data_IF_088148598837
#
_entry.id   IF_088148598837
#
_cell.length_a   1.000
_cell.length_b   1.000
_cell.length_c   1.000
_cell.angle_alpha   90.00
_cell.angle_beta   90.00
_cell.angle_gamma   90.00
#
_symmetry.space_group_name_H-M   'P 1'
#
loop_
_entity.id
_entity.type
_entity.pdbx_description
1 polymer ?
#
# COMPACT_ATOMS: atom_id res chain seq x y z
N UNK A 1 4.86 -6.00 -7.60
CA UNK A 1 5.36 -5.43 -6.57
C UNK A 1 6.88 -4.90 -7.32
N UNK A 2 7.19 -5.34 -7.92
CA UNK A 2 8.59 -5.46 -8.26
C UNK A 2 9.32 -3.93 -9.31
N UNK A 3 8.13 -3.27 -9.73
CA UNK A 3 7.79 -2.22 -10.39
C UNK A 3 8.79 -1.19 -9.41
N UNK A 4 7.62 -1.13 -8.04
CA UNK A 4 7.79 -0.17 -7.21
C UNK A 4 9.42 -0.18 -6.05
N UNK A 5 9.76 -1.16 -6.59
CA UNK A 5 10.97 -1.93 -5.63
C UNK A 5 10.64 -2.09 -4.51
N UNK A 6 9.59 -2.62 -3.98
CA UNK A 6 8.67 -2.49 -2.54
C UNK A 6 9.21 -4.19 -2.24
N UNK A 7 10.03 -5.22 -3.35
CA UNK A 7 10.17 -6.81 -3.14
C UNK A 7 11.72 -7.49 -2.40
N UNK A 8 11.62 -7.81 -1.79
CA UNK A 8 13.00 -8.86 -1.35
C UNK A 8 13.51 -8.58 -2.99
N UNK A 9 15.19 -8.39 -2.81
CA UNK A 9 16.10 -8.50 -3.41
C UNK A 9 16.67 -10.19 -3.53
N UNK A 10 16.74 -10.47 -4.65
CA UNK A 10 17.40 -11.93 -5.06
C UNK A 10 18.83 -11.42 -5.88
N UNK A 11 19.45 -12.69 -5.48
CA UNK A 11 20.45 -13.56 -6.02
C UNK A 11 20.71 -14.61 -6.57
N UNK A 12 20.33 -15.34 -7.48
CA UNK A 12 19.91 -16.54 -7.74
C UNK A 12 21.72 -16.75 -8.62
N UNK A 13 21.36 -17.90 -8.51
CA UNK A 13 23.08 -18.79 -9.55
C UNK A 13 22.70 -19.96 -9.43
N UNK A 14 22.57 -20.24 -10.56
CA UNK A 14 22.05 -21.80 -10.96
C UNK A 14 21.11 -22.45 -9.90
N UNK A 15 20.62 -23.31 -9.20
CA UNK A 15 19.61 -23.85 -8.68
C UNK A 15 19.35 -22.94 -7.05
N UNK A 16 20.31 -22.01 -7.12
CA UNK A 16 20.47 -21.73 -5.91
C UNK A 16 19.47 -20.02 -5.83
N UNK A 17 18.89 -20.11 -4.81
CA UNK A 17 18.08 -18.36 -5.04
C UNK A 17 18.32 -18.10 -3.09
N UNK A 18 18.73 -16.82 -2.99
CA UNK A 18 18.95 -16.10 -1.89
C UNK A 18 18.03 -14.92 -1.82
N UNK A 19 17.06 -14.77 -1.15
CA UNK A 19 16.78 -13.57 -0.40
C UNK A 19 17.17 -12.96 0.13
N UNK A 20 17.23 -11.43 -0.20
CA UNK A 20 17.93 -10.07 1.01
C UNK A 20 16.91 -9.41 1.39
N UNK A 21 17.34 -8.75 1.75
CA UNK A 21 16.82 -7.48 2.04
C UNK A 21 15.79 -6.86 0.87
N UNK A 22 14.36 -6.10 1.35
CA UNK A 22 13.90 -4.95 0.39
C UNK A 22 14.52 -4.37 -0.78
N UNK A 23 14.83 -4.51 -2.02
CA UNK A 23 15.18 -3.88 -3.30
C UNK A 23 15.09 -2.46 -3.26
N UNK A 24 15.94 -1.52 -3.66
CA UNK A 24 15.98 -0.26 -4.47
C UNK A 24 15.37 0.08 -5.90
N UNK A 25 15.70 -1.35 -6.58
CA UNK A 25 16.15 -1.28 -7.05
C UNK A 25 14.22 -1.31 -8.44
N UNK A 26 13.99 -0.24 -9.06
CA UNK A 26 12.38 0.28 -9.57
C UNK A 26 12.26 1.30 -9.82
N UNK A 27 11.16 1.68 -9.74
CA UNK A 27 10.79 3.63 -10.13
C UNK A 27 11.09 3.96 -8.33
N UNK A 28 11.82 4.96 -8.56
CA UNK A 28 12.32 5.39 -7.17
C UNK A 28 10.91 6.45 -6.69
N UNK A 29 10.13 7.29 -7.82
CA UNK A 29 9.22 8.68 -7.72
C UNK A 29 8.08 7.29 -6.84
N UNK A 30 7.47 6.57 -7.53
CA UNK A 30 6.24 5.43 -7.13
C UNK A 30 6.78 4.84 -5.51
N UNK A 31 8.05 4.44 -5.71
CA UNK A 31 8.54 4.17 -3.97
C UNK A 31 8.31 5.13 -3.33
N UNK A 32 8.76 6.43 -3.56
CA UNK A 32 8.63 7.41 -2.64
C UNK A 32 7.24 7.95 -2.30
N UNK A 33 6.77 8.08 -3.44
CA UNK A 33 5.23 8.30 -3.08
C UNK A 33 4.37 7.40 -2.15
N UNK A 34 4.76 5.84 -2.61
CA UNK A 34 4.17 5.15 -1.86
C UNK A 34 4.48 4.60 -0.30
N UNK A 35 5.67 4.94 0.22
CA UNK A 35 6.32 4.90 1.32
C UNK A 35 6.28 6.34 2.21
N UNK A 36 5.78 7.33 1.79
CA UNK A 36 5.77 8.82 2.41
C UNK A 36 4.27 8.61 2.74
N UNK A 37 3.06 8.12 1.84
CA UNK A 37 2.13 7.57 2.18
C UNK A 37 1.64 6.62 3.21
N UNK A 38 2.63 6.15 3.19
CA UNK A 38 2.42 4.66 4.46
C UNK A 38 2.38 5.36 5.54
N UNK A 39 3.13 6.38 6.05
CA UNK A 39 3.53 7.28 7.26
C UNK A 39 2.07 7.80 7.64
N UNK A 40 0.94 8.32 6.51
CA UNK A 40 -0.75 8.14 7.55
C UNK A 40 -1.32 7.39 8.13
N UNK A 41 -0.66 5.69 7.70
CA UNK A 41 -1.89 4.95 8.53
C UNK A 41 -0.92 5.08 9.83
N UNK A 42 -0.23 5.38 10.53
CA UNK A 42 0.11 5.20 12.02
C UNK A 42 -0.99 6.33 12.40
N UNK A 43 -1.82 6.74 12.22
CA UNK A 43 -2.97 7.84 12.75
C UNK A 43 -4.14 6.68 13.01
N UNK A 44 -5.18 6.91 13.31
CA UNK A 44 -6.70 6.51 13.46
C UNK A 44 -6.72 6.21 12.52
N UNK A 45 -7.14 5.10 12.02
CA UNK A 45 -8.26 5.14 10.83
C UNK A 45 -9.68 6.36 10.68
N UNK A 46 -10.03 7.16 10.30
CA UNK A 46 -10.62 7.97 10.00
C UNK A 46 -10.75 9.26 8.52
N UNK A 47 -11.81 9.71 8.43
CA UNK A 47 -11.79 10.39 6.96
C UNK A 47 -11.80 11.74 7.45
N UNK A 48 -10.98 12.96 7.22
CA UNK A 48 -11.15 13.77 7.97
C UNK A 48 -12.44 14.68 6.89
N UNK A 49 -13.22 15.95 7.21
CA UNK A 49 -13.66 16.46 6.99
C UNK A 49 -13.51 17.33 5.17
N UNK A 50 -12.11 17.65 5.48
CA UNK A 50 -11.61 17.84 3.90
C UNK A 50 -11.68 17.22 2.76
N UNK A 51 -11.71 15.93 3.11
CA UNK A 51 -11.79 14.72 2.12
C UNK A 51 -13.33 13.92 1.91
N UNK A 52 -14.17 14.52 2.54
CA UNK A 52 -15.50 13.29 2.55
C UNK A 52 -16.49 13.58 1.36
N UNK A 53 -16.14 15.20 0.91
CA UNK A 53 -16.79 15.91 -0.08
C UNK A 53 -16.49 14.73 -1.56
N UNK A 54 -14.53 15.04 -1.72
CA UNK A 54 -14.23 14.26 -2.80
C UNK A 54 -14.28 12.76 -2.49
N UNK A 55 -14.17 12.09 -1.34
CA UNK A 55 -14.37 10.47 -1.37
C UNK A 55 -16.02 10.18 -1.81
N UNK A 56 -16.86 10.97 -1.43
CA UNK A 56 -18.36 10.70 -1.49
C UNK A 56 -18.92 10.70 -2.77
N UNK A 57 -18.27 11.53 -3.74
CA UNK A 57 -18.19 11.95 -5.05
C UNK A 57 -17.61 10.13 -6.13
N UNK A 58 -16.62 9.42 -5.32
CA UNK A 58 -16.42 8.32 -5.80
C UNK A 58 -17.63 7.27 -5.95
N UNK A 59 -17.41 6.54 -6.61
CA UNK A 59 -18.43 5.28 -6.51
C UNK A 59 -18.37 4.27 -5.17
N UNK A 60 -19.57 3.94 -4.51
CA UNK A 60 -19.47 3.10 -3.78
C UNK A 60 -18.40 2.11 -3.15
N UNK A 61 -18.09 1.18 -4.55
CA UNK A 61 -17.73 -0.07 -4.62
C UNK A 61 -15.65 0.31 -4.34
N UNK A 62 -15.45 1.93 -4.85
CA UNK A 62 -14.20 1.90 -4.56
C UNK A 62 -14.07 3.06 -2.87
N UNK A 63 -15.21 3.61 -2.64
CA UNK A 63 -15.27 3.88 -1.57
C UNK A 63 -14.59 2.82 -0.04
N UNK A 64 -16.05 1.70 -0.59
CA UNK A 64 -15.55 0.24 -0.11
C UNK A 64 -14.22 -0.05 0.51
N UNK A 65 -13.92 -0.41 -0.39
CA UNK A 65 -12.02 -0.76 -0.69
C UNK A 65 -11.18 -0.22 0.06
N UNK A 66 -11.51 1.44 -0.50
CA UNK A 66 -10.76 2.46 0.51
C UNK A 66 -11.18 2.47 1.93
N UNK A 67 -12.37 2.13 2.26
CA UNK A 67 -12.27 2.10 4.06
C UNK A 67 -11.61 0.75 4.45
N UNK A 68 -11.94 -0.30 3.54
CA UNK A 68 -11.17 -1.64 4.02
C UNK A 68 -9.67 -1.37 4.45
N UNK A 69 -8.99 -0.91 3.09
CA UNK A 69 -7.59 -0.31 3.50
C UNK A 69 -7.47 0.56 4.55
N UNK A 70 -8.06 1.59 4.64
CA UNK A 70 -7.68 2.37 5.92
C UNK A 70 -7.62 1.36 7.30
N UNK A 71 -8.45 0.64 7.57
CA UNK A 71 -8.74 -0.02 8.76
C UNK A 71 -7.95 -1.33 8.83
N UNK A 72 -7.98 -1.58 7.55
CA UNK A 72 -6.57 -2.87 7.85
C UNK A 72 -4.98 -2.21 7.77
N UNK A 73 -4.48 -1.18 7.58
CA UNK A 73 -3.53 -0.79 7.44
C UNK A 73 -3.16 0.14 8.47
N UNK A 74 -4.32 0.48 9.12
CA UNK A 74 -4.28 1.38 10.25
C UNK A 74 -3.87 0.13 11.60
N UNK A 75 -4.80 -0.78 11.36
CA UNK A 75 -4.04 -1.87 12.44
C UNK A 75 -2.84 -2.82 12.46
N UNK A 76 -2.26 -3.20 11.01
CA UNK A 76 -1.64 -3.59 10.52
C UNK A 76 -0.27 -2.71 11.56
N UNK A 77 -0.59 -1.33 10.82
CA UNK A 77 0.86 -0.76 11.56
C UNK A 77 1.10 -0.81 13.00
N UNK A 78 -0.22 -1.14 13.93
CA UNK A 78 0.04 -0.77 15.15
C UNK A 78 0.54 -2.32 15.65
N UNK A 79 -0.08 -3.17 15.29
CA UNK A 79 0.20 -4.54 15.34
C UNK A 79 1.19 -4.57 15.35
N UNK A 80 2.07 -4.19 14.00
CA UNK A 80 3.95 -4.25 13.86
C UNK A 80 4.57 -3.84 14.70
N UNK A 81 4.04 -2.43 14.80
CA UNK A 81 4.76 -1.58 16.26
C UNK A 81 4.64 -2.12 17.41
N UNK A 82 3.82 -2.59 18.10
CA UNK A 82 3.81 -3.75 19.25
C UNK A 82 4.52 -4.77 19.29
N UNK A 83 5.16 -5.42 17.76
CA UNK A 83 6.02 -6.26 18.18
C UNK A 83 7.17 -5.88 18.39
N UNK A 84 7.57 -4.73 18.36
CA UNK A 84 9.05 -4.36 18.36
C UNK A 84 9.37 -3.79 17.01
N UNK A 85 8.98 -3.72 15.84
CA UNK A 85 9.72 -3.56 14.78
C UNK A 85 9.56 -1.84 14.42
N UNK A 86 10.41 -1.52 14.06
CA UNK A 86 11.19 -0.18 13.95
C UNK A 86 10.35 0.41 12.95
N UNK A 87 10.26 2.23 13.31
CA UNK A 87 9.05 2.30 12.21
C UNK A 87 9.21 2.32 10.80
N UNK A 88 10.43 2.78 10.10
CA UNK A 88 10.88 2.16 9.06
C UNK A 88 10.52 0.86 8.18
N UNK A 89 10.56 -0.04 8.84
CA UNK A 89 10.44 -1.94 8.72
C UNK A 89 9.01 -1.95 8.62
N UNK A 90 7.86 -0.99 9.63
CA UNK A 90 6.63 -0.98 9.55
C UNK A 90 5.99 -0.65 8.40
N UNK A 91 6.41 0.95 8.01
CA UNK A 91 6.41 1.91 6.93
C UNK A 91 6.31 0.98 5.66
N UNK A 92 7.72 0.23 5.62
CA UNK A 92 7.79 -0.41 4.25
C UNK A 92 6.64 -1.43 4.03
N UNK A 93 6.71 -2.55 5.24
CA UNK A 93 5.39 -3.28 5.18
C UNK A 93 4.14 -3.01 4.66
N UNK A 94 3.59 -1.63 5.45
CA UNK A 94 2.57 -1.22 4.83
C UNK A 94 2.45 -0.36 3.66
N UNK A 95 3.52 -0.01 2.88
CA UNK A 95 3.64 0.46 2.19
C UNK A 95 3.42 -0.72 0.84
N UNK A 96 3.90 -1.92 1.28
CA UNK A 96 3.74 -2.82 0.29
C UNK A 96 2.31 -3.13 0.20
N UNK A 97 1.87 -3.35 1.22
CA UNK A 97 0.12 -3.94 1.16
C UNK A 97 -0.48 -2.92 0.62
N UNK A 98 -0.24 -1.87 0.92
CA UNK A 98 -1.18 -0.60 0.32
C UNK A 98 -1.21 -0.63 -1.17
N UNK A 99 -0.25 -1.14 -2.46
CA UNK A 99 -0.30 -1.66 -3.17
C UNK A 99 -1.36 -2.38 -4.24
N UNK A 100 -1.90 -3.42 -3.06
CA UNK A 100 -2.61 -3.76 -3.32
C UNK A 100 -4.01 -3.61 -3.25
N UNK A 101 -4.25 -2.81 -2.14
CA UNK A 101 -5.48 -1.98 -2.07
C UNK A 101 -5.66 -0.92 -3.21
N UNK A 102 -4.73 -0.10 -3.89
CA UNK A 102 -4.27 0.70 -5.24
C UNK A 102 -4.65 -0.15 -6.39
N UNK A 103 -3.84 -1.37 -6.50
CA UNK A 103 -4.51 -2.44 -7.60
C UNK A 103 -5.55 -3.08 -7.84
N UNK A 104 -6.52 -2.89 -6.28
CA UNK A 104 -7.78 -3.99 -6.00
C UNK A 104 -9.02 -2.40 -7.02
N UNK A 105 -8.74 -1.22 -6.49
CA UNK A 105 -9.60 -0.45 -7.08
C UNK A 105 -9.30 0.00 -8.53
N UNK A 106 -7.71 -0.45 -9.22
CA UNK A 106 -7.69 0.02 -10.56
C UNK A 106 -8.82 -1.40 -11.65
N UNK A 107 -8.52 -2.35 -10.73
CA UNK A 107 -8.93 -3.23 -11.27
C UNK A 107 -10.40 -3.41 -11.46
N UNK A 108 -11.31 -3.15 -10.12
CA UNK A 108 -12.51 -2.77 -9.92
C UNK A 108 -13.39 -1.63 -10.96
N UNK A 109 -12.18 -0.50 -11.20
CA UNK A 109 -12.85 0.70 -12.11
C UNK A 109 -12.81 0.12 -13.41
N UNK A 110 -11.80 -0.49 -13.89
CA UNK A 110 -11.54 -1.41 -15.37
C UNK A 110 -12.49 -2.01 -15.68
N UNK A 111 -13.06 -3.01 -14.71
CA UNK A 111 -14.06 -3.81 -14.61
C UNK A 111 -15.58 -3.32 -15.18
N UNK A 112 -15.64 -1.94 -14.63
CA UNK A 112 -17.00 -1.28 -14.47
C UNK A 112 -17.28 -1.11 -16.21
N UNK A 113 -18.59 -1.58 -16.58
CA UNK A 113 -18.76 -1.06 -17.96
C UNK A 113 -19.07 0.67 -18.38
N UNK A 114 -18.33 0.73 -19.55
CA UNK A 114 -17.80 2.11 -20.01
C UNK A 114 -19.40 2.63 -20.70
N UNK A 115 -20.11 3.28 -19.40
CA UNK A 115 -20.84 4.01 -19.72
C UNK A 115 -20.61 5.12 -21.71
N UNK A 116 -20.33 4.57 -22.38
CA UNK A 116 -20.70 5.46 -24.12
C UNK A 116 -22.18 6.03 -24.01
#
# INVERSE_FOLDING_TARGET
>A
MAYFGLVPGERSSGETIRRGGITKTGNTHARRALVEGAWAYRMKARIGRHKVDRIEALPKVVRDIGWKAQVRLCTRYRRLLARGKTANVVNVAIAREMVGFIWSIACTIQSAPRTT
#
